data_IF_148337361143
#
_entry.id   IF_148337361143
#
_cell.length_a   1.000
_cell.length_b   1.000
_cell.length_c   1.000
_cell.angle_alpha   90.00
_cell.angle_beta   90.00
_cell.angle_gamma   90.00
#
_symmetry.space_group_name_H-M   'P 1'
#
loop_
_entity.id
_entity.type
_entity.pdbx_description
1 polymer ?
#
# COMPACT_ATOMS: atom_id res chain seq x y z
N UNK A 1 1.35 12.64 1.83
CA UNK A 1 1.66 11.02 2.05
C UNK A 1 2.82 10.73 0.81
N UNK A 2 3.64 9.68 1.51
CA UNK A 2 4.40 9.03 0.84
C UNK A 2 3.82 7.75 0.37
N UNK A 3 3.89 7.27 -0.88
CA UNK A 3 3.66 6.06 -1.01
C UNK A 3 4.87 5.40 -1.77
N UNK A 4 4.66 4.03 -1.63
CA UNK A 4 5.28 3.29 -2.27
C UNK A 4 4.56 2.43 -3.00
N UNK A 5 4.44 1.77 -4.28
CA UNK A 5 3.70 1.04 -4.84
C UNK A 5 5.00 -0.29 -5.23
N UNK A 6 4.50 -1.68 -4.71
CA UNK A 6 4.95 -2.63 -5.23
C UNK A 6 4.07 -3.99 -5.79
N UNK A 7 4.89 -3.96 -6.66
CA UNK A 7 3.67 -4.97 -7.88
C UNK A 7 4.56 -4.88 -8.76
N UNK A 8 4.84 -5.97 -9.82
CA UNK A 8 5.84 -6.44 -11.03
C UNK A 8 5.13 -6.23 -12.07
N UNK A 9 4.02 -5.70 -12.24
CA UNK A 9 2.93 -5.69 -13.34
C UNK A 9 3.26 -3.82 -13.96
N UNK A 10 4.46 -3.45 -14.63
CA UNK A 10 4.40 -2.28 -14.98
C UNK A 10 3.02 -1.39 -15.50
N UNK A 11 1.99 -2.33 -16.34
CA UNK A 11 1.08 -1.49 -16.68
C UNK A 11 0.08 -1.14 -15.13
N UNK A 12 -0.14 -2.34 -14.61
CA UNK A 12 -0.11 -1.80 -12.83
C UNK A 12 -0.10 -0.69 -12.44
N UNK A 13 1.62 -0.78 -12.12
CA UNK A 13 2.35 0.43 -11.62
C UNK A 13 1.79 1.64 -12.17
N UNK A 14 2.01 1.95 -13.71
CA UNK A 14 1.03 2.97 -14.34
C UNK A 14 0.14 3.54 -14.23
N UNK A 15 -0.31 2.25 -14.53
CA UNK A 15 -2.44 2.95 -13.67
C UNK A 15 -2.18 2.98 -12.15
N UNK A 16 -1.60 2.36 -11.71
CA UNK A 16 -1.35 3.16 -9.82
C UNK A 16 -1.39 4.68 -10.02
N UNK A 17 -0.38 4.77 -10.62
CA UNK A 17 0.86 6.25 -10.58
C UNK A 17 -0.23 7.25 -11.11
N UNK A 18 -0.85 7.07 -12.10
CA UNK A 18 -1.73 8.00 -12.99
C UNK A 18 -3.34 8.08 -11.58
N UNK A 19 -3.82 6.89 -11.03
CA UNK A 19 -4.97 7.24 -10.26
C UNK A 19 -4.51 7.92 -8.94
N UNK A 20 -3.47 7.71 -8.60
CA UNK A 20 -2.68 8.72 -7.43
C UNK A 20 -2.51 9.88 -7.66
N UNK A 21 -1.98 10.20 -9.05
CA UNK A 21 -1.53 11.59 -9.34
C UNK A 21 -2.69 12.64 -9.00
N UNK A 22 -3.59 12.54 -9.15
CA UNK A 22 -4.69 13.71 -9.01
C UNK A 22 -5.40 13.25 -7.80
N UNK A 23 -4.61 12.96 -6.74
CA UNK A 23 -5.27 13.11 -5.63
C UNK A 23 -3.98 14.22 -4.42
N UNK A 24 -4.37 15.42 -4.10
CA UNK A 24 -3.93 16.49 -3.67
C UNK A 24 -3.19 15.67 -2.66
N UNK A 25 -2.20 15.93 -1.81
CA UNK A 25 -1.12 15.41 -0.99
C UNK A 25 -0.49 13.87 -1.23
N UNK A 26 -0.84 13.23 -1.90
CA UNK A 26 -0.07 11.89 -2.30
C UNK A 26 0.93 11.93 -3.09
N UNK A 27 1.91 11.36 -2.90
CA UNK A 27 3.10 11.65 -3.55
C UNK A 27 3.93 10.23 -3.74
N UNK A 28 4.05 9.20 -5.00
CA UNK A 28 4.41 8.01 -5.16
C UNK A 28 6.02 8.34 -4.79
N UNK A 29 6.75 8.33 -4.12
CA UNK A 29 8.38 8.03 -4.03
C UNK A 29 9.24 6.96 -4.01
N UNK A 30 8.22 5.39 -4.30
CA UNK A 30 9.13 4.48 -4.99
C UNK A 30 8.16 3.85 -5.72
N UNK A 31 9.01 2.71 -6.56
CA UNK A 31 8.46 1.21 -7.19
C UNK A 31 9.11 -0.05 -6.62
N UNK A 32 8.55 -1.07 -6.75
CA UNK A 32 9.61 -2.27 -6.62
C UNK A 32 8.85 -3.18 -7.30
N UNK A 33 9.46 -4.12 -8.04
CA UNK A 33 9.02 -5.19 -8.93
C UNK A 33 9.40 -6.53 -8.02
N UNK A 34 9.70 -6.62 -6.71
CA UNK A 34 9.63 -8.07 -6.09
C UNK A 34 9.85 -7.62 -4.63
N UNK A 35 9.57 -8.72 -3.77
CA UNK A 35 9.94 -8.75 -2.55
C UNK A 35 10.92 -8.38 -1.67
N UNK A 36 11.80 -8.23 -2.26
CA UNK A 36 13.22 -7.79 -1.29
C UNK A 36 13.57 -6.35 -2.05
N UNK A 37 13.34 -6.05 -3.38
CA UNK A 37 13.39 -4.28 -3.73
C UNK A 37 12.11 -3.76 -2.64
N UNK A 38 11.03 -4.52 -2.21
CA UNK A 38 9.68 -3.87 -1.83
C UNK A 38 9.86 -3.60 -0.23
N UNK A 39 10.91 -4.28 0.31
CA UNK A 39 11.38 -4.38 1.50
C UNK A 39 12.53 -3.50 1.77
N UNK A 40 13.56 -3.18 0.66
CA UNK A 40 14.16 -2.67 1.03
C UNK A 40 13.98 -1.43 0.41
N UNK A 41 12.91 -0.59 -0.49
CA UNK A 41 12.61 0.43 -0.33
C UNK A 41 11.54 0.71 1.06
N UNK A 42 10.83 -0.01 1.47
CA UNK A 42 10.12 0.86 2.78
C UNK A 42 11.13 0.84 3.82
N UNK A 43 12.00 0.58 4.12
CA UNK A 43 13.05 0.43 5.09
C UNK A 43 13.67 1.95 5.08
N UNK A 44 14.40 2.26 3.32
CA UNK A 44 14.94 2.96 3.18
C UNK A 44 13.93 4.47 3.02
N UNK A 45 13.05 4.76 1.98
CA UNK A 45 12.03 5.46 2.19
C UNK A 45 11.12 5.97 3.26
N UNK A 46 10.55 4.87 4.02
CA UNK A 46 10.05 5.01 5.40
C UNK A 46 8.58 6.44 4.67
N UNK A 47 7.93 5.32 3.97
CA UNK A 47 6.46 6.16 2.93
C UNK A 47 5.66 5.92 4.32
N UNK A 48 4.40 6.59 4.27
CA UNK A 48 3.33 6.75 4.84
C UNK A 48 1.97 5.47 4.65
N UNK A 49 2.65 4.52 3.24
CA UNK A 49 1.45 3.85 2.68
C UNK A 49 2.45 2.98 1.26
N UNK A 50 1.88 1.76 1.42
CA UNK A 50 2.35 0.68 0.69
C UNK A 50 0.95 0.14 -0.29
N UNK A 51 1.22 0.38 -1.58
CA UNK A 51 0.32 -0.85 -2.35
C UNK A 51 0.88 -1.94 -2.50
N UNK A 52 0.56 -2.93 -2.34
CA UNK A 52 1.37 -4.24 -2.24
C UNK A 52 0.74 -5.37 -2.73
N UNK A 53 1.17 -5.71 -4.07
CA UNK A 53 0.43 -7.35 -4.56
C UNK A 53 1.35 -8.26 -3.90
N UNK A 54 0.39 -9.28 -3.95
CA UNK A 54 0.70 -10.44 -3.27
C UNK A 54 1.80 -11.52 -4.20
N UNK A 55 1.76 -11.12 -5.26
CA UNK A 55 2.43 -12.27 -6.39
C UNK A 55 3.41 -11.38 -6.91
N UNK A 56 4.42 -11.49 -6.17
CA UNK A 56 5.84 -10.85 -6.97
C UNK A 56 6.75 -12.20 -7.19
N UNK A 57 7.71 -11.87 -8.17
CA UNK A 57 8.69 -12.70 -8.14
C UNK A 57 9.65 -12.51 -6.30
N UNK A 58 10.41 -13.48 -6.18
CA UNK A 58 11.41 -13.42 -4.72
C UNK A 58 10.92 -13.36 -3.50
N UNK A 59 9.66 -14.12 -3.85
CA UNK A 59 8.82 -13.77 -2.80
C UNK A 59 7.29 -13.26 -2.63
N UNK A 60 6.74 -13.53 -1.65
CA UNK A 60 5.12 -13.26 -1.84
C UNK A 60 5.03 -11.94 -1.29
N UNK A 61 3.82 -11.33 -1.34
CA UNK A 61 3.30 -9.80 -0.41
C UNK A 61 3.62 -10.21 0.84
N UNK A 62 3.02 -10.98 1.33
CA UNK A 62 2.37 -11.49 2.39
C UNK A 62 3.91 -11.69 3.05
N UNK A 63 5.31 -12.18 2.61
CA UNK A 63 6.66 -12.29 2.77
C UNK A 63 6.85 -10.88 3.62
N UNK A 64 7.04 -9.72 2.73
CA UNK A 64 7.25 -8.43 2.63
C UNK A 64 6.37 -7.86 4.27
N UNK A 65 5.08 -8.13 4.18
CA UNK A 65 3.83 -7.65 4.69
C UNK A 65 4.84 -8.56 6.15
N UNK A 66 4.79 -9.56 6.87
CA UNK A 66 5.86 -10.09 7.91
C UNK A 66 6.85 -9.50 8.21
N UNK A 67 7.93 -8.99 7.23
CA UNK A 67 9.13 -8.74 7.53
C UNK A 67 8.78 -7.02 7.91
N UNK A 68 8.00 -6.40 7.17
CA UNK A 68 7.61 -4.86 7.19
C UNK A 68 7.09 -4.54 8.83
N UNK A 69 5.99 -4.98 9.30
CA UNK A 69 4.75 -4.92 10.00
C UNK A 69 5.44 -4.54 11.06
N UNK A 70 6.17 -5.16 11.64
CA UNK A 70 6.72 -5.29 12.90
C UNK A 70 7.80 -3.90 13.13
N UNK A 71 8.54 -3.62 11.86
CA UNK A 71 9.42 -2.76 12.47
C UNK A 71 8.67 -1.14 11.96
N UNK A 72 7.79 -1.24 11.35
CA UNK A 72 6.27 0.07 10.84
C UNK A 72 5.30 -0.16 11.36
N UNK A 73 4.54 -0.70 12.80
CA UNK A 73 3.32 -0.43 12.98
C UNK A 73 2.64 0.31 12.53
N UNK A 74 2.54 1.66 12.43
CA UNK A 74 2.01 2.66 11.78
C UNK A 74 1.55 2.96 10.33
N UNK A 75 2.78 2.13 9.63
CA UNK A 75 2.18 2.00 8.37
C UNK A 75 1.17 1.44 7.65
N UNK A 76 0.40 2.50 6.63
CA UNK A 76 -0.44 1.74 6.44
C UNK A 76 -0.50 0.73 4.57
N UNK A 77 -0.72 -0.25 4.79
CA UNK A 77 -0.68 -1.65 3.93
C UNK A 77 -1.79 -1.62 3.45
N UNK A 78 -1.97 -1.35 2.04
CA UNK A 78 -2.94 -2.17 1.04
C UNK A 78 -2.71 -3.17 0.29
N UNK A 79 -3.15 -4.41 0.83
CA UNK A 79 -2.58 -5.27 -0.02
C UNK A 79 -3.57 -5.27 -1.45
N UNK A 80 -3.23 -5.03 -2.70
CA UNK A 80 -4.06 -5.76 -3.89
C UNK A 80 -3.79 -6.46 -4.90
N UNK A 81 -4.56 -7.49 -5.22
CA UNK A 81 -4.25 -8.55 -5.79
C UNK A 81 -4.89 -8.94 -6.81
N UNK A 82 -5.28 -9.94 -8.14
CA UNK A 82 -5.79 -10.70 -8.24
C UNK A 82 -6.31 -12.30 -7.91
N UNK A 83 -5.85 -12.83 -6.79
CA UNK A 83 -6.12 -13.70 -6.24
C UNK A 83 -6.59 -13.56 -4.52
N UNK A 84 -8.33 -12.71 -4.80
CA UNK A 84 -8.82 -12.69 -3.69
C UNK A 84 -9.35 -13.55 -2.62
N UNK A 85 -8.75 -14.53 -3.13
CA UNK A 85 -9.76 -15.57 -2.20
C UNK A 85 -9.62 -15.55 -0.75
N UNK A 86 -10.74 -16.12 0.30
CA UNK A 86 -11.09 -15.75 1.60
C UNK A 86 -9.48 -15.90 2.40
N UNK A 87 -9.22 -17.24 2.12
CA UNK A 87 -7.78 -17.68 3.00
C UNK A 87 -6.89 -16.63 2.84
N UNK A 88 -6.66 -15.72 2.01
CA UNK A 88 -5.46 -15.44 1.32
C UNK A 88 -5.49 -13.40 2.35
N UNK A 89 -7.40 -13.33 2.22
CA UNK A 89 -7.60 -12.49 3.11
C UNK A 89 -7.10 -12.48 4.45
N UNK A 90 -7.76 -13.62 4.95
CA UNK A 90 -7.47 -13.70 6.72
C UNK A 90 -6.00 -13.34 7.00
N UNK A 91 -5.03 -14.52 6.11
CA UNK A 91 -3.44 -14.28 6.24
C UNK A 91 -3.24 -12.81 6.25
N UNK A 92 -3.44 -12.52 5.15
CA UNK A 92 -3.11 -11.11 4.83
C UNK A 92 -3.20 -9.78 6.08
N UNK A 93 -4.73 -9.83 6.40
CA UNK A 93 -5.18 -8.60 7.70
C UNK A 93 -4.69 -9.26 9.14
N UNK A 94 -4.56 -10.83 9.55
CA UNK A 94 -3.75 -11.24 10.61
C UNK A 94 -2.45 -11.16 10.37
N UNK A 95 -1.89 -10.77 9.22
CA UNK A 95 -0.41 -10.80 9.18
C UNK A 95 -0.40 -9.38 9.68
N UNK A 96 -1.31 -8.29 9.14
CA UNK A 96 -1.04 -6.86 9.62
C UNK A 96 -1.30 -6.34 8.14
N UNK A 97 -2.22 -6.50 7.67
CA UNK A 97 -2.50 -5.69 6.38
C UNK A 97 -3.49 -4.81 7.14
N UNK A 98 -3.56 -3.10 6.28
CA UNK A 98 -4.60 -2.58 6.70
C UNK A 98 -5.96 -2.62 5.78
N UNK A 99 -6.06 -2.92 4.67
CA UNK A 99 -7.04 -3.20 3.59
C UNK A 99 -6.77 -4.31 2.64
N UNK A 100 -7.46 -4.65 2.12
CA UNK A 100 -7.46 -5.93 1.14
C UNK A 100 -8.25 -5.85 -0.47
N UNK A 101 -7.66 -5.36 -1.11
CA UNK A 101 -8.62 -5.55 -2.53
C UNK A 101 -8.51 -6.57 -3.27
N UNK A 102 -9.47 -6.35 -4.42
CA UNK A 102 -9.32 -7.68 -5.78
C UNK A 102 -9.26 -6.47 -6.44
N UNK A 103 -7.62 -6.39 -7.21
CA UNK A 103 -7.30 -5.85 -8.43
C UNK A 103 -8.19 -5.71 -9.38
N UNK A 104 -8.81 -6.88 -9.96
CA UNK A 104 -9.74 -7.11 -10.75
C UNK A 104 -10.97 -6.13 -10.69
N UNK A 105 -11.46 -6.39 -9.54
CA UNK A 105 -12.73 -5.17 -9.28
C UNK A 105 -13.10 -4.57 -8.47
N UNK A 106 -12.07 -4.12 -7.36
CA UNK A 106 -11.98 -3.02 -7.14
C UNK A 106 -11.17 -2.00 -6.80
N UNK A 107 -10.33 -1.76 -7.84
CA UNK A 107 -9.24 -1.35 -8.64
C UNK A 107 -9.86 0.33 -8.47
N UNK A 108 -11.09 0.26 -8.66
CA UNK A 108 -11.52 1.97 -8.75
C UNK A 108 -11.61 2.86 -7.41
N UNK A 109 -11.66 1.36 -6.44
CA UNK A 109 -11.80 2.23 -5.06
C UNK A 109 -10.62 2.78 -4.42
N UNK A 110 -9.46 2.32 -4.91
CA UNK A 110 -8.03 3.18 -5.05
C UNK A 110 -8.12 4.53 -4.37
N UNK A 111 -8.40 5.34 -5.53
CA UNK A 111 -8.41 7.12 -4.97
C UNK A 111 -9.18 7.31 -3.69
N UNK A 112 -10.23 6.82 -3.38
CA UNK A 112 -11.51 7.13 -2.39
C UNK A 112 -10.85 6.68 -1.06
N UNK A 113 -9.78 5.56 -0.61
CA UNK A 113 -9.58 5.11 0.36
C UNK A 113 -8.14 6.04 0.62
N UNK A 114 -7.34 6.12 -0.96
CA UNK A 114 -6.46 7.56 -0.27
C UNK A 114 -7.16 8.71 0.46
N UNK A 115 -8.00 9.37 -0.80
CA UNK A 115 -8.92 10.65 0.10
C UNK A 115 -9.21 10.71 1.43
N UNK A 116 -9.57 9.59 1.89
CA UNK A 116 -10.09 9.13 3.38
C UNK A 116 -8.55 9.19 4.53
N UNK A 117 -7.68 8.16 3.82
CA UNK A 117 -6.30 8.25 4.70
C UNK A 117 -5.67 9.61 4.63
N UNK A 118 -6.11 10.47 3.70
CA UNK A 118 -5.47 12.23 3.82
C UNK A 118 -6.25 12.60 4.94
N UNK A 119 -7.32 12.73 4.98
CA UNK A 119 -8.40 13.33 5.88
C UNK A 119 -8.56 13.05 7.01
N UNK A 120 -8.53 11.24 7.45
CA UNK A 120 -8.02 11.45 8.46
C UNK A 120 -6.50 11.70 9.18
N UNK A 121 -5.21 11.68 8.42
CA UNK A 121 -4.32 12.02 8.79
C UNK A 121 -4.21 13.81 9.31
N UNK A 122 -5.05 14.30 8.66
CA UNK A 122 -5.18 15.92 8.56
C UNK A 122 -5.87 15.66 10.18
N UNK A 123 -6.74 15.23 10.49
CA UNK A 123 -7.35 15.33 11.82
C UNK A 123 -6.77 14.70 12.84
N UNK A 124 -5.44 13.37 12.47
CA UNK A 124 -4.67 13.01 14.10
C UNK A 124 -3.73 14.00 14.01
N UNK A 125 -3.55 15.39 13.14
CA UNK A 125 -2.41 16.03 13.70
C UNK A 125 -3.25 17.04 15.15
N UNK A 126 -2.45 17.38 16.29
CA UNK A 126 -3.13 17.69 17.22
C UNK A 126 -3.08 19.20 17.17
N UNK A 127 -2.41 20.15 16.22
CA UNK A 127 -2.59 21.33 16.13
C UNK A 127 -3.52 21.54 15.15
N UNK A 128 -3.51 20.40 14.08
CA UNK A 128 -5.11 21.12 13.02
C UNK A 128 -6.39 20.79 13.91
N UNK A 129 -6.54 19.74 14.48
CA UNK A 129 -7.59 19.79 15.54
C UNK A 129 -8.23 20.75 16.87
N UNK A 130 -7.33 21.34 16.97
CA UNK A 130 -7.45 22.87 17.84
C UNK A 130 -7.48 23.92 17.24
N UNK A 131 -7.56 23.65 15.92
CA UNK A 131 -7.02 25.62 15.52
C UNK A 131 -8.24 26.25 14.82
#
# INVERSE_FOLDING_TARGET
>A
MKVIIADDSKVVVERLVDLLRDIEGVQVVGQAGNAVEAIDAIRQMNPDAVILDLQMPGGSGLDVLRAIRPEHPGLYILVCTNYPYPQYREECLSAGASHFLDKSAEFEKIPAIFDDLIRDAAKAIPGASQG
#
